data_IF_848663667323
#
_entry.id   IF_848663667323
#
_cell.length_a   1.000
_cell.length_b   1.000
_cell.length_c   1.000
_cell.angle_alpha   90.00
_cell.angle_beta   90.00
_cell.angle_gamma   90.00
#
_symmetry.space_group_name_H-M   'P 1'
#
loop_
_entity.id
_entity.type
_entity.pdbx_description
1 polymer ?
#
# COMPACT_ATOMS: atom_id res chain seq x y z
N UNK A 1 40.57 0.47 34.91
CA UNK A 1 39.99 -1.05 34.84
C UNK A 1 38.56 -0.21 33.69
N UNK A 2 38.81 -0.76 32.35
CA UNK A 2 38.11 -0.11 31.43
C UNK A 2 36.74 -0.90 31.43
N UNK A 3 35.69 -0.43 32.29
CA UNK A 3 34.27 -0.84 31.68
C UNK A 3 33.60 -1.03 30.31
N UNK A 4 34.32 -1.89 29.75
CA UNK A 4 33.19 -2.41 28.47
C UNK A 4 31.92 -2.74 27.92
N UNK A 5 31.40 -1.87 28.49
CA UNK A 5 30.29 -2.36 28.17
C UNK A 5 29.33 -1.64 27.38
N UNK A 6 30.01 -2.01 26.13
CA UNK A 6 29.38 -1.67 24.78
C UNK A 6 29.03 -2.93 24.04
N UNK A 7 29.35 -4.13 24.73
CA UNK A 7 28.59 -5.39 24.05
C UNK A 7 27.54 -5.72 23.67
N UNK A 8 27.11 -6.58 23.34
CA UNK A 8 25.64 -7.58 23.11
C UNK A 8 24.65 -6.46 22.51
N UNK A 9 24.01 -5.29 23.82
CA UNK A 9 22.84 -4.74 23.62
C UNK A 9 22.66 -3.53 22.20
N UNK A 10 24.01 -3.25 21.62
CA UNK A 10 24.23 -2.45 20.55
C UNK A 10 23.81 -3.09 19.10
N UNK A 11 24.65 -4.58 19.60
CA UNK A 11 24.55 -5.30 18.40
C UNK A 11 22.97 -5.92 18.22
N UNK A 12 22.70 -6.35 19.09
CA UNK A 12 21.25 -6.63 19.24
C UNK A 12 20.11 -5.45 18.59
N UNK A 13 20.39 -4.32 18.73
CA UNK A 13 19.81 -3.13 18.55
C UNK A 13 19.82 -3.04 16.75
N UNK A 14 21.16 -3.32 16.56
CA UNK A 14 21.54 -2.94 15.00
C UNK A 14 20.95 -3.60 14.30
N UNK A 15 20.82 -5.16 14.82
CA UNK A 15 20.26 -6.08 13.92
C UNK A 15 18.70 -6.40 14.32
N UNK A 16 18.14 -5.40 15.02
CA UNK A 16 17.01 -5.24 15.22
C UNK A 16 16.48 -4.17 13.86
N UNK A 17 17.08 -2.97 13.96
CA UNK A 17 16.56 -1.87 13.15
C UNK A 17 17.27 -2.36 11.39
N UNK A 18 18.47 -2.94 11.26
CA UNK A 18 18.40 -3.71 9.64
C UNK A 18 17.30 -4.66 9.03
N UNK A 19 16.63 -5.41 10.19
CA UNK A 19 15.74 -6.84 10.00
C UNK A 19 14.68 -5.74 9.38
N UNK A 20 13.95 -4.73 10.69
CA UNK A 20 13.17 -3.95 10.57
C UNK A 20 12.65 -2.78 8.78
N UNK A 21 14.10 -2.77 8.76
CA UNK A 21 14.59 -1.81 7.29
C UNK A 21 13.86 -2.66 6.39
N UNK A 22 14.53 -3.92 6.34
CA UNK A 22 14.53 -4.98 5.65
C UNK A 22 13.14 -5.06 5.34
N UNK A 23 12.20 -4.99 6.23
CA UNK A 23 10.55 -5.17 6.22
C UNK A 23 9.79 -4.00 5.02
N UNK A 24 10.83 -2.70 4.98
CA UNK A 24 9.85 -1.34 4.87
C UNK A 24 9.22 -2.00 3.07
N UNK A 25 9.95 -2.40 2.67
CA UNK A 25 9.56 -2.71 1.54
C UNK A 25 8.27 -3.64 1.13
N UNK A 26 8.15 -4.71 1.85
CA UNK A 26 7.23 -5.52 2.22
C UNK A 26 5.37 -4.74 2.57
N UNK A 27 5.99 -3.93 3.76
CA UNK A 27 4.72 -3.17 4.39
C UNK A 27 4.78 -2.13 3.29
N UNK A 28 5.09 -0.87 2.68
CA UNK A 28 4.48 -0.26 1.46
C UNK A 28 3.84 -0.97 0.71
N UNK A 29 4.66 -2.25 0.08
CA UNK A 29 3.76 -3.03 -0.99
C UNK A 29 2.01 -3.49 -0.54
N UNK A 30 2.09 -3.72 0.64
CA UNK A 30 0.54 -4.52 1.45
C UNK A 30 -0.26 -3.13 1.30
N UNK A 31 0.84 -2.08 1.84
CA UNK A 31 -0.35 -0.70 1.84
C UNK A 31 -0.39 -0.23 0.72
N UNK A 32 0.40 -0.54 -0.22
CA UNK A 32 -0.21 0.12 -1.58
C UNK A 32 -0.85 -0.41 -2.30
N UNK A 33 -1.47 -1.96 -2.25
CA UNK A 33 -2.29 -2.92 -2.53
C UNK A 33 -3.22 -2.42 -1.67
N UNK A 34 -3.40 -2.05 -0.68
CA UNK A 34 -4.84 -2.01 -0.24
C UNK A 34 -5.36 -0.35 -0.65
N UNK A 35 -4.54 0.35 -1.11
CA UNK A 35 -4.67 1.55 -1.32
C UNK A 35 -4.93 2.04 -2.89
N UNK A 36 -4.58 0.96 -3.66
CA UNK A 36 -5.30 0.64 -5.03
C UNK A 36 -6.88 0.17 -4.91
N UNK A 37 -6.91 -0.35 -4.22
CA UNK A 37 -8.41 -1.26 -3.59
C UNK A 37 -9.49 -0.20 -3.36
N UNK A 38 -8.74 0.79 -2.26
CA UNK A 38 -9.83 1.84 -2.39
C UNK A 38 -9.90 3.27 -2.89
N UNK A 39 -9.14 2.83 -4.08
CA UNK A 39 -9.42 4.72 -4.78
C UNK A 39 -10.20 3.95 -5.81
N UNK A 40 -9.76 2.53 -6.37
CA UNK A 40 -10.39 1.92 -7.13
C UNK A 40 -12.17 1.80 -7.00
N UNK A 41 -12.29 1.79 -5.32
CA UNK A 41 -13.96 1.84 -5.30
C UNK A 41 -13.72 3.06 -5.05
N UNK A 42 -13.23 3.96 -4.47
CA UNK A 42 -14.01 5.50 -4.89
C UNK A 42 -14.09 6.26 -5.79
N UNK A 43 -13.21 5.70 -7.27
CA UNK A 43 -13.95 6.18 -8.60
C UNK A 43 -14.73 5.61 -8.59
N UNK A 44 -15.66 4.27 -8.50
CA UNK A 44 -16.62 3.59 -9.17
C UNK A 44 -17.77 4.30 -8.19
N UNK A 45 -17.55 4.56 -7.31
CA UNK A 45 -18.61 5.63 -6.16
C UNK A 45 -18.85 7.01 -6.71
N UNK A 46 -17.47 7.45 -7.43
CA UNK A 46 -17.73 8.84 -7.64
C UNK A 46 -18.29 8.86 -9.58
N UNK A 47 -18.33 7.83 -9.75
CA UNK A 47 -18.54 7.41 -11.29
C UNK A 47 -20.25 7.40 -11.05
N UNK A 48 -20.76 7.06 -9.99
CA UNK A 48 -22.19 7.04 -10.22
C UNK A 48 -22.89 8.50 -9.63
N UNK A 49 -22.05 9.16 -9.10
CA UNK A 49 -22.66 10.37 -8.73
C UNK A 49 -22.50 11.56 -9.33
N UNK A 50 -23.83 12.18 -10.22
CA UNK A 50 -23.75 12.59 -11.22
C UNK A 50 -23.40 14.02 -11.15
N UNK A 51 -23.18 14.53 -9.36
CA UNK A 51 -22.45 16.07 -9.20
C UNK A 51 -20.95 15.40 -9.03
N UNK A 52 -20.38 14.41 -8.45
CA UNK A 52 -19.22 14.46 -8.41
C UNK A 52 -17.93 14.87 -9.50
N UNK A 53 -17.29 15.51 -9.63
CA UNK A 53 -15.93 16.09 -10.14
C UNK A 53 -14.11 15.23 -9.49
N UNK A 54 -14.45 14.27 -8.69
CA UNK A 54 -13.38 13.39 -8.30
C UNK A 54 -12.75 12.52 -9.07
N UNK A 55 -13.43 11.83 -10.18
CA UNK A 55 -13.47 10.34 -10.95
C UNK A 55 -11.89 10.53 -11.47
N UNK A 56 -11.41 11.71 -12.00
CA UNK A 56 -10.37 11.43 -12.12
C UNK A 56 -8.84 11.48 -11.07
N UNK A 57 -9.14 12.35 -10.40
CA UNK A 57 -8.11 12.42 -8.83
C UNK A 57 -8.23 10.93 -8.49
N UNK A 58 -9.43 10.50 -8.48
CA UNK A 58 -9.23 9.09 -7.56
C UNK A 58 -8.33 8.10 -8.43
N UNK A 59 -8.68 7.84 -9.96
CA UNK A 59 -8.22 7.08 -10.84
C UNK A 59 -6.95 7.89 -11.02
N UNK A 60 -6.08 8.91 -10.56
CA UNK A 60 -4.75 9.39 -10.73
C UNK A 60 -4.02 8.78 -9.37
N UNK A 61 -4.93 8.92 -7.98
CA UNK A 61 -4.48 8.14 -7.01
C UNK A 61 -4.49 6.57 -7.16
N UNK A 62 -5.19 5.58 -7.58
CA UNK A 62 -5.38 4.40 -7.83
C UNK A 62 -3.67 4.13 -9.05
N UNK A 63 -3.46 4.86 -9.86
CA UNK A 63 -2.30 4.84 -10.64
C UNK A 63 -1.49 4.77 -9.63
N UNK A 64 -1.26 6.10 -9.24
CA UNK A 64 0.14 6.36 -8.31
C UNK A 64 0.48 5.63 -7.45
N UNK A 65 -0.79 4.65 -6.59
CA UNK A 65 -0.51 3.68 -5.57
C UNK A 65 -0.13 2.33 -6.62
N UNK A 66 -0.57 2.24 -7.57
CA UNK A 66 0.01 0.86 -8.62
C UNK A 66 1.58 1.21 -8.57
N UNK A 67 2.01 1.99 -8.73
CA UNK A 67 3.30 2.42 -9.25
C UNK A 67 3.97 2.14 -8.05
N UNK A 68 3.82 2.61 -7.13
CA UNK A 68 4.43 2.76 -5.58
C UNK A 68 4.27 1.17 -5.03
N UNK A 69 3.08 0.56 -5.43
CA UNK A 69 3.49 -1.17 -5.51
C UNK A 69 3.93 -1.86 -6.40
N UNK A 70 4.04 -1.74 -7.37
CA UNK A 70 5.06 -2.07 -8.45
C UNK A 70 6.58 -2.08 -7.68
N UNK A 71 6.99 -0.74 -7.86
CA UNK A 71 8.24 -0.07 -7.49
C UNK A 71 8.67 -0.78 -5.80
N UNK A 72 7.94 -1.61 -5.15
CA UNK A 72 8.26 -2.58 -4.34
C UNK A 72 8.14 -4.31 -3.97
N UNK A 73 7.88 -4.55 -5.23
CA UNK A 73 7.68 -5.66 -5.79
C UNK A 73 6.19 -6.62 -5.85
N UNK A 74 5.01 -5.27 -6.19
CA UNK A 74 3.83 -5.96 -6.77
C UNK A 74 4.32 -6.47 -8.14
N UNK A 75 3.50 -7.90 -7.92
CA UNK A 75 3.70 -8.31 -9.62
C UNK A 75 2.02 -7.56 -10.14
N UNK A 76 2.09 -7.23 -11.57
CA UNK A 76 0.75 -7.12 -12.54
C UNK A 76 -0.58 -7.56 -11.92
N UNK A 77 -0.49 -8.88 -11.45
CA UNK A 77 -1.55 -9.81 -11.14
C UNK A 77 -1.93 -9.48 -9.37
N UNK A 78 -0.72 -9.13 -8.59
CA UNK A 78 -1.89 -8.55 -7.33
C UNK A 78 -2.35 -7.21 -7.58
N UNK A 79 -1.49 -6.25 -8.45
CA UNK A 79 -2.20 -5.09 -8.66
C UNK A 79 -3.94 -4.83 -9.31
N UNK A 80 -3.43 -6.03 -10.20
CA UNK A 80 -4.75 -6.38 -11.17
C UNK A 80 -6.14 -7.02 -9.94
N UNK A 81 -5.56 -7.88 -8.86
CA UNK A 81 -6.24 -8.73 -8.00
C UNK A 81 -6.95 -7.34 -7.10
N UNK A 82 -6.21 -6.41 -6.56
CA UNK A 82 -6.57 -5.47 -5.36
C UNK A 82 -7.43 -4.55 -6.51
N UNK A 83 -7.64 -3.93 -7.66
CA UNK A 83 -8.52 -3.19 -8.72
C UNK A 83 -9.82 -4.12 -8.70
N UNK A 84 -9.67 -5.36 -8.88
CA UNK A 84 -11.11 -6.59 -9.01
C UNK A 84 -11.54 -6.60 -7.59
N UNK A 85 -10.52 -6.33 -6.61
CA UNK A 85 -11.47 -6.19 -4.98
C UNK A 85 -12.38 -5.00 -4.76
N UNK A 86 -11.57 -4.21 -5.45
CA UNK A 86 -12.23 -2.47 -5.29
C UNK A 86 -13.22 -1.99 -5.96
N UNK A 87 -13.59 -2.93 -6.94
CA UNK A 87 -14.70 -2.98 -8.09
C UNK A 87 -15.74 -3.74 -7.21
N UNK A 88 -15.44 -5.17 -6.60
CA UNK A 88 -16.24 -5.79 -5.93
C UNK A 88 -17.20 -4.81 -4.96
N UNK A 89 -15.92 -4.51 -3.99
CA UNK A 89 -16.40 -3.72 -2.65
C UNK A 89 -17.52 -2.69 -3.43
N UNK A 90 -17.18 -1.95 -4.34
CA UNK A 90 -18.10 -0.92 -4.86
C UNK A 90 -19.57 -1.14 -5.31
N UNK A 91 -19.54 -2.48 -5.76
CA UNK A 91 -20.88 -2.87 -6.24
C UNK A 91 -21.48 -3.63 -4.72
N UNK A 92 -20.83 -4.16 -4.12
CA UNK A 92 -21.76 -4.55 -2.86
C UNK A 92 -22.15 -3.61 -1.87
N UNK A 93 -21.30 -2.54 -1.75
CA UNK A 93 -21.88 -0.92 -1.33
C UNK A 93 -23.43 -0.74 -1.75
N UNK A 94 -23.48 -0.81 -2.72
CA UNK A 94 -24.96 -0.40 -3.48
C UNK A 94 -26.32 -1.29 -4.09
N UNK A 95 -26.11 -2.75 -3.02
CA UNK A 95 -27.12 -3.07 -2.62
C UNK A 95 -27.55 -3.03 -1.13
#
# INVERSE_FOLDING_TARGET
>A
MHDTITGPRTAGLRTAVMAAIAGVPAQVKTHALAQVTAYTEQVNRAATDANSTTVDAHLERAAFWACTAREHGASEAEIHAARLEGHHQAATAQH
#
